data_IF_434239513781
#
_entry.id   IF_434239513781
#
_cell.length_a   1.000
_cell.length_b   1.000
_cell.length_c   1.000
_cell.angle_alpha   90.00
_cell.angle_beta   90.00
_cell.angle_gamma   90.00
#
_symmetry.space_group_name_H-M   'P 1'
#
loop_
_entity.id
_entity.type
_entity.pdbx_description
1 polymer ?
#
# COMPACT_ATOMS: atom_id res chain seq x y z
N UNK A 1 -0.43 10.16 -9.32
CA UNK A 1 0.20 11.48 -10.53
C UNK A 1 -1.53 11.62 -11.08
N UNK A 2 -1.78 10.90 -12.23
CA UNK A 2 -2.56 10.67 -12.99
C UNK A 2 -3.82 11.31 -12.71
N UNK A 3 -4.68 10.95 -11.69
CA UNK A 3 -5.80 11.57 -11.41
C UNK A 3 -5.72 12.38 -10.36
N UNK A 4 -4.44 12.79 -9.92
CA UNK A 4 -4.11 13.88 -9.30
C UNK A 4 -4.18 15.20 -10.14
N UNK A 5 -3.82 14.85 -11.40
CA UNK A 5 -3.62 15.87 -12.34
C UNK A 5 -5.07 16.12 -13.18
N UNK A 6 -5.58 15.27 -13.28
CA UNK A 6 -7.11 15.79 -13.62
C UNK A 6 -7.79 16.11 -12.85
N UNK A 7 -7.88 15.77 -11.75
CA UNK A 7 -8.92 16.75 -11.25
C UNK A 7 -8.64 18.18 -11.03
N UNK A 8 -6.84 18.39 -10.63
CA UNK A 8 -6.18 19.49 -10.62
C UNK A 8 -6.72 20.63 -11.84
N UNK A 9 -6.40 20.08 -13.26
CA UNK A 9 -6.44 20.71 -14.14
C UNK A 9 -7.62 20.77 -15.21
N UNK A 10 -8.79 19.72 -15.13
CA UNK A 10 -10.20 19.15 -15.61
C UNK A 10 -9.44 18.92 -16.83
N UNK A 11 -8.28 18.17 -17.16
CA UNK A 11 -7.82 17.89 -18.54
C UNK A 11 -7.90 16.29 -18.50
N UNK A 12 -9.03 16.11 -19.19
CA UNK A 12 -9.79 14.98 -19.50
C UNK A 12 -8.43 14.24 -21.06
N UNK A 13 -8.58 15.36 -21.90
CA UNK A 13 -8.00 14.93 -22.93
C UNK A 13 -6.83 14.23 -22.85
N UNK A 14 -6.36 14.53 -21.97
CA UNK A 14 -4.49 13.03 -21.53
C UNK A 14 -4.82 11.75 -21.89
N UNK A 15 -6.18 11.13 -21.48
CA UNK A 15 -6.90 9.94 -21.31
C UNK A 15 -6.97 9.25 -22.98
N UNK A 16 -7.70 10.35 -24.11
CA UNK A 16 -7.27 10.17 -25.42
C UNK A 16 -5.83 10.01 -25.73
N UNK A 17 -5.16 10.24 -25.04
CA UNK A 17 -3.23 10.95 -25.29
C UNK A 17 -2.65 9.32 -25.11
N UNK A 18 -3.20 8.38 -24.70
CA UNK A 18 -2.08 7.17 -23.80
C UNK A 18 -2.67 7.63 -22.62
N UNK A 19 -2.53 7.96 -21.62
CA UNK A 19 -3.06 7.73 -19.48
C UNK A 19 -3.85 6.81 -20.04
N UNK A 20 -5.18 6.54 -20.33
CA UNK A 20 -6.19 5.78 -20.15
C UNK A 20 -5.38 4.59 -20.38
N UNK A 21 -4.99 4.04 -22.11
CA UNK A 21 -3.86 2.89 -21.83
C UNK A 21 -3.07 2.45 -20.59
N UNK A 22 -2.46 3.66 -20.47
CA UNK A 22 -1.07 3.08 -19.16
C UNK A 22 -1.94 2.91 -17.93
N UNK A 23 -3.59 2.96 -17.42
CA UNK A 23 -3.75 2.88 -16.20
C UNK A 23 -4.81 1.51 -16.50
N UNK A 24 -5.15 1.33 -17.68
CA UNK A 24 -5.65 -0.54 -17.95
C UNK A 24 -4.39 -1.22 -17.64
N UNK A 25 -3.39 -0.84 -18.42
CA UNK A 25 -2.23 -1.95 -18.18
C UNK A 25 -1.34 -1.64 -16.88
N UNK A 26 -1.50 -0.69 -16.00
CA UNK A 26 -1.61 -0.90 -14.39
C UNK A 26 -2.30 -1.81 -13.63
N UNK A 27 -3.60 -1.79 -14.42
CA UNK A 27 -4.77 -2.83 -13.92
C UNK A 27 -4.66 -4.20 -13.73
N UNK A 28 -4.21 -4.32 -14.80
CA UNK A 28 -3.91 -5.62 -15.92
C UNK A 28 -2.61 -6.37 -15.10
N UNK A 29 -1.30 -5.39 -14.84
CA UNK A 29 -0.19 -5.87 -13.52
C UNK A 29 -0.79 -5.83 -12.51
N UNK A 30 -1.71 -5.56 -11.59
CA UNK A 30 -2.31 -5.90 -10.31
C UNK A 30 -2.93 -6.88 -10.06
N UNK A 31 -3.74 -7.14 -11.06
CA UNK A 31 -4.23 -8.31 -11.41
C UNK A 31 -3.88 -9.50 -11.68
N UNK A 32 -2.67 -9.38 -12.77
CA UNK A 32 -1.65 -10.64 -12.47
C UNK A 32 -1.00 -10.92 -11.04
N UNK A 33 -0.75 -10.18 -10.19
CA UNK A 33 -0.19 -9.99 -8.98
C UNK A 33 -1.20 -11.02 -8.10
N UNK A 34 -2.58 -11.09 -8.12
CA UNK A 34 -3.42 -11.51 -7.22
C UNK A 34 -3.68 -12.77 -7.68
N UNK A 35 -3.72 -13.49 -5.81
CA UNK A 35 -3.80 -14.86 -5.41
C UNK A 35 -4.86 -15.00 -4.63
N UNK A 36 -5.70 -16.43 -5.03
CA UNK A 36 -6.47 -16.68 -4.53
C UNK A 36 -6.43 -18.14 -3.58
N UNK A 37 -6.37 -18.25 -2.75
CA UNK A 37 -6.61 -19.57 -1.72
C UNK A 37 -7.57 -20.41 -2.21
N UNK A 38 -7.76 -21.08 -1.62
CA UNK A 38 -8.68 -22.33 -2.29
C UNK A 38 -9.59 -22.03 -0.87
N UNK A 39 -9.60 -21.92 -0.03
CA UNK A 39 -10.23 -21.29 1.69
C UNK A 39 -11.12 -20.21 1.49
N UNK A 40 -10.95 -19.28 0.47
CA UNK A 40 -10.97 -17.83 0.34
C UNK A 40 -11.83 -17.14 -0.56
N UNK A 41 -12.36 -16.38 -0.55
CA UNK A 41 -12.71 -15.40 -1.49
C UNK A 41 -12.30 -14.52 -2.05
N UNK A 42 -11.14 -13.90 -1.05
CA UNK A 42 -10.80 -12.86 -1.33
C UNK A 42 -9.19 -13.00 -2.12
N UNK A 43 -8.98 -12.30 -3.08
CA UNK A 43 -7.73 -12.17 -3.11
C UNK A 43 -6.40 -11.61 -2.22
N UNK A 44 -4.72 -12.14 -3.00
CA UNK A 44 -4.43 -11.79 -1.61
C UNK A 44 -2.76 -11.06 -2.54
N UNK A 45 -2.16 -9.98 -2.51
CA UNK A 45 -0.87 -10.19 -3.10
C UNK A 45 -0.10 -10.50 -2.35
N UNK A 46 1.20 -10.89 -2.47
CA UNK A 46 2.32 -11.94 -2.01
C UNK A 46 3.91 -11.02 -2.16
N UNK A 47 4.64 -11.51 -1.50
CA UNK A 47 5.95 -11.12 -1.69
C UNK A 47 6.17 -9.45 -2.29
N UNK A 48 5.99 -8.64 -1.82
CA UNK A 48 6.18 -7.27 -2.25
C UNK A 48 7.00 -6.97 -1.41
N UNK A 49 7.67 -5.51 -1.77
CA UNK A 49 8.09 -4.32 -0.95
C UNK A 49 7.31 -3.31 -1.03
N UNK A 50 6.46 -2.91 0.06
CA UNK A 50 6.27 -1.09 0.24
C UNK A 50 6.63 0.05 -0.05
N UNK A 51 6.32 0.79 0.67
CA UNK A 51 6.91 2.33 0.56
C UNK A 51 8.03 1.89 2.07
N UNK A 52 8.00 1.17 2.66
CA UNK A 52 8.66 0.40 3.74
C UNK A 52 9.93 -0.22 3.30
N UNK A 53 10.82 0.16 3.05
CA UNK A 53 11.81 -0.54 2.63
C UNK A 53 12.46 -1.37 3.45
N UNK A 54 12.47 -1.60 4.54
CA UNK A 54 13.14 -2.55 6.09
C UNK A 54 12.40 -3.73 6.19
N UNK A 55 10.71 -3.82 5.64
CA UNK A 55 10.50 -5.16 5.64
C UNK A 55 10.38 -5.42 4.14
N UNK A 56 11.03 -6.30 3.18
CA UNK A 56 11.08 -6.82 1.80
C UNK A 56 10.44 -8.30 1.93
N UNK A 57 9.88 -8.65 1.02
CA UNK A 57 8.89 -9.85 0.51
C UNK A 57 7.98 -9.98 1.87
N UNK A 58 7.15 -9.04 2.05
CA UNK A 58 6.11 -9.25 2.83
C UNK A 58 4.42 -9.44 2.14
N UNK A 59 3.36 -10.16 3.02
CA UNK A 59 2.16 -10.26 2.70
C UNK A 59 1.67 -9.77 2.43
N UNK A 60 0.13 -9.31 1.33
CA UNK A 60 -1.12 -8.19 1.79
C UNK A 60 -0.16 -7.18 2.54
N UNK A 61 0.66 -6.41 2.33
CA UNK A 61 0.81 -5.45 2.37
C UNK A 61 -0.09 -4.31 2.13
N UNK A 62 -0.30 -3.47 3.29
CA UNK A 62 -2.18 -2.91 3.13
C UNK A 62 -1.54 -1.68 2.24
N UNK A 63 -0.50 -1.05 1.94
CA UNK A 63 -0.54 0.03 1.21
C UNK A 63 -0.64 -0.55 -0.53
N UNK A 64 -0.43 -1.06 -0.62
CA UNK A 64 0.16 -2.17 -1.68
C UNK A 64 -1.47 -2.58 -2.48
N UNK A 65 -1.91 -3.14 -1.16
CA UNK A 65 -3.26 -3.79 -1.68
C UNK A 65 -4.56 -2.60 -1.95
N UNK A 66 -4.28 -1.58 -1.03
CA UNK A 66 -5.51 -0.40 -1.44
C UNK A 66 -4.75 0.11 -2.49
N UNK A 67 -3.83 0.29 -3.10
CA UNK A 67 -3.09 1.25 -4.23
C UNK A 67 -3.77 0.50 -5.51
N UNK A 68 -3.79 -1.23 -5.54
CA UNK A 68 -4.27 -2.12 -6.83
C UNK A 68 -5.65 -1.83 -6.41
N UNK A 69 -6.55 -2.06 -5.90
CA UNK A 69 -8.05 -1.71 -5.38
C UNK A 69 -8.52 0.15 -6.08
N UNK A 70 -7.28 1.03 -5.48
CA UNK A 70 -7.29 2.61 -6.22
C UNK A 70 -7.21 2.52 -7.60
N UNK A 71 -6.42 1.44 -8.33
CA UNK A 71 -6.24 1.21 -9.67
C UNK A 71 -7.30 0.50 -10.92
N UNK A 72 -7.40 -0.64 -9.90
CA UNK A 72 -9.25 -1.26 -10.36
C UNK A 72 -10.06 -0.06 -10.70
N UNK A 73 -10.81 0.06 -9.29
CA UNK A 73 -11.80 1.14 -9.37
C UNK A 73 -11.84 2.39 -10.37
N UNK A 74 -10.36 2.76 -10.40
CA UNK A 74 -10.21 4.25 -11.19
C UNK A 74 -10.34 3.68 -13.14
N UNK A 75 -10.15 2.50 -13.84
CA UNK A 75 -10.30 2.16 -14.37
C UNK A 75 -12.19 1.75 -14.93
N UNK A 76 -12.34 1.11 -13.79
CA UNK A 76 -13.81 1.22 -13.73
C UNK A 76 -14.94 2.19 -14.07
N UNK A 77 -14.40 3.10 -13.13
CA UNK A 77 -14.81 4.57 -13.15
C UNK A 77 -14.88 5.34 -14.59
N UNK A 78 -13.73 5.48 -14.85
CA UNK A 78 -13.44 5.75 -16.26
C UNK A 78 -13.94 5.30 -17.36
N UNK A 79 -14.62 3.90 -17.02
CA UNK A 79 -15.27 2.93 -18.38
C UNK A 79 -16.33 3.33 -18.72
N UNK A 80 -17.31 4.75 -18.13
CA UNK A 80 -18.19 4.76 -18.72
C UNK A 80 -17.75 6.02 -20.10
N UNK A 81 -16.82 6.41 -20.00
CA UNK A 81 -16.61 7.55 -20.99
C UNK A 81 -15.69 6.97 -21.97
N UNK A 82 -15.04 5.74 -21.70
CA UNK A 82 -13.73 4.90 -22.27
C UNK A 82 -14.10 3.74 -22.03
N UNK A 83 -14.47 3.21 -23.29
CA UNK A 83 -15.46 1.70 -23.52
C UNK A 83 -14.58 0.50 -23.07
N UNK A 84 -14.59 -0.22 -22.23
CA UNK A 84 -13.71 -1.27 -22.05
C UNK A 84 -14.24 -2.79 -22.67
N UNK A 85 -13.16 -3.53 -22.76
CA UNK A 85 -13.84 -5.25 -23.23
C UNK A 85 -14.37 -5.60 -21.74
N UNK A 86 -15.47 -5.97 -22.25
CA UNK A 86 -16.57 -6.66 -21.03
C UNK A 86 -15.77 -7.73 -20.11
N UNK A 87 -15.01 -8.62 -20.95
CA UNK A 87 -14.43 -9.67 -20.27
C UNK A 87 -13.52 -8.92 -19.05
N UNK A 88 -12.98 -8.03 -19.42
CA UNK A 88 -11.75 -7.60 -18.61
C UNK A 88 -12.44 -6.48 -17.55
N UNK A 89 -13.61 -5.65 -17.63
CA UNK A 89 -14.61 -4.85 -16.72
C UNK A 89 -14.77 -6.18 -15.68
N UNK A 90 -15.98 -7.14 -16.14
CA UNK A 90 -15.68 -8.58 -15.20
C UNK A 90 -14.94 -8.45 -14.21
N UNK A 91 -13.80 -8.89 -15.01
CA UNK A 91 -12.12 -9.12 -14.32
C UNK A 91 -11.91 -8.06 -13.46
N UNK A 92 -11.82 -7.03 -13.64
CA UNK A 92 -11.56 -5.48 -12.44
C UNK A 92 -12.67 -5.56 -11.69
N UNK A 93 -14.08 -5.63 -11.99
CA UNK A 93 -15.36 -5.66 -10.96
C UNK A 93 -14.85 -7.05 -9.70
N UNK A 94 -14.52 -7.95 -10.62
CA UNK A 94 -14.25 -8.93 -9.30
C UNK A 94 -12.90 -8.81 -8.43
N UNK A 95 -12.05 -8.38 -8.80
CA UNK A 95 -10.48 -8.25 -8.42
C UNK A 95 -10.70 -6.94 -7.67
N UNK A 96 -11.38 -6.03 -7.56
CA UNK A 96 -11.69 -4.46 -7.14
C UNK A 96 -12.45 -4.88 -6.02
N UNK A 97 -13.58 -5.98 -5.78
CA UNK A 97 -14.13 -6.26 -4.99
C UNK A 97 -13.85 -7.31 -3.70
N UNK A 98 -13.02 -8.26 -4.52
CA UNK A 98 -12.47 -9.42 -3.51
C UNK A 98 -10.57 -9.08 -3.15
N UNK A 99 -10.48 -8.29 -3.17
CA UNK A 99 -8.55 -7.58 -3.30
C UNK A 99 -8.94 -7.80 -1.60
N UNK A 100 -7.76 -8.20 -0.70
CA UNK A 100 -7.89 -8.49 0.88
C UNK A 100 -7.50 -6.78 0.88
N UNK A 101 -8.23 -6.08 2.07
CA UNK A 101 -8.36 -5.00 2.23
C UNK A 101 -7.45 -5.01 3.82
N UNK A 102 -6.88 -4.95 4.36
CA UNK A 102 -6.70 -4.83 5.62
C UNK A 102 -7.75 -3.55 6.53
N UNK A 103 -8.06 -3.95 7.32
CA UNK A 103 -9.06 -2.98 8.21
C UNK A 103 -8.39 -2.72 9.73
N UNK A 104 -8.85 -1.59 10.47
CA UNK A 104 -8.53 -1.57 11.99
C UNK A 104 -9.08 -2.26 12.95
N UNK A 105 -7.85 -2.78 13.90
CA UNK A 105 -7.86 -4.33 14.65
C UNK A 105 -9.04 -3.13 15.78
N UNK A 106 -8.83 -3.86 16.80
CA UNK A 106 -9.90 -3.33 17.99
C UNK A 106 -9.58 -2.06 18.68
N UNK A 107 -8.52 -1.93 18.34
CA UNK A 107 -7.63 -0.24 18.92
C UNK A 107 -7.31 0.29 17.90
N UNK A 108 -8.00 0.18 16.47
CA UNK A 108 -8.15 1.04 15.26
C UNK A 108 -7.44 1.18 14.46
N UNK A 109 -5.81 0.31 14.97
CA UNK A 109 -4.47 0.21 14.48
C UNK A 109 -4.96 -0.71 12.95
N UNK A 110 -4.45 -0.19 12.01
CA UNK A 110 -4.00 -1.04 10.57
C UNK A 110 -3.08 -1.70 10.88
N UNK A 111 -2.73 -3.23 10.34
CA UNK A 111 -1.83 -3.54 10.13
C UNK A 111 -1.27 -3.86 8.77
N UNK A 112 0.70 -3.26 9.08
CA UNK A 112 0.85 -2.87 7.91
C UNK A 112 0.73 -3.76 6.69
N UNK A 113 1.64 -5.16 6.99
CA UNK A 113 1.28 -6.82 6.12
C UNK A 113 1.15 -7.45 7.08
N UNK A 114 0.91 -8.66 6.59
CA UNK A 114 0.85 -10.16 7.76
C UNK A 114 1.69 -10.50 8.73
N UNK A 115 1.40 -10.01 9.60
CA UNK A 115 2.40 -10.39 10.52
C UNK A 115 3.45 -9.60 11.21
N UNK A 116 3.11 -7.92 10.96
CA UNK A 116 3.51 -7.25 11.69
C UNK A 116 3.47 -6.83 12.42
N UNK A 117 2.49 -7.02 13.37
CA UNK A 117 2.22 -6.95 15.04
C UNK A 117 2.62 -7.86 15.82
N UNK A 118 3.32 -9.39 15.32
CA UNK A 118 3.77 -10.41 15.68
C UNK A 118 6.09 -10.33 15.95
N UNK A 119 5.90 -8.60 15.29
CA UNK A 119 7.48 -8.36 15.26
C UNK A 119 7.74 -7.94 16.44
N UNK A 120 9.25 -7.76 16.90
CA UNK A 120 9.61 -7.37 17.97
C UNK A 120 9.23 -5.57 18.13
N UNK A 121 8.30 -5.21 19.29
CA UNK A 121 7.88 -3.83 19.57
C UNK A 121 9.06 -3.17 19.92
N UNK A 122 10.41 -2.56 19.64
CA UNK A 122 11.26 -1.76 20.33
C UNK A 122 11.37 -0.61 19.26
N UNK A 123 12.01 0.50 20.22
CA UNK A 123 12.13 1.71 20.12
C UNK A 123 13.48 1.80 18.80
N UNK A 124 13.13 2.81 17.66
CA UNK A 124 14.32 3.29 16.67
C UNK A 124 15.79 2.91 17.66
N UNK A 125 15.61 3.86 18.49
CA UNK A 125 17.47 4.05 19.49
C UNK A 125 17.54 2.63 19.68
N UNK A 126 16.84 1.54 20.30
CA UNK A 126 17.14 0.12 20.83
C UNK A 126 17.57 -1.05 19.57
N UNK A 127 16.87 -0.62 17.92
CA UNK A 127 17.25 -1.42 17.11
C UNK A 127 18.67 -0.64 16.60
N UNK A 128 18.78 1.02 16.49
CA UNK A 128 20.56 1.41 15.92
C UNK A 128 21.29 1.15 17.18
N UNK A 129 20.93 0.88 18.05
CA UNK A 129 22.45 0.43 19.16
C UNK A 129 22.79 -1.37 18.34
N UNK A 130 21.99 -1.58 17.84
CA UNK A 130 22.38 -3.19 17.39
C UNK A 130 23.65 -2.94 16.18
N UNK A 131 23.77 -1.90 15.42
CA UNK A 131 24.29 -1.56 14.16
C UNK A 131 25.47 -1.88 14.83
N UNK A 132 26.68 -2.85 13.97
CA UNK A 132 28.31 -2.60 14.20
C UNK A 132 28.47 -1.83 13.49
N UNK A 133 28.14 -1.46 11.93
CA UNK A 133 28.53 -0.03 11.40
C UNK A 133 27.28 0.83 11.22
N UNK A 134 27.71 2.12 12.19
CA UNK A 134 26.66 3.52 11.94
C UNK A 134 25.87 3.68 10.65
N UNK A 135 26.46 2.99 9.45
CA UNK A 135 26.38 3.20 7.98
C UNK A 135 25.84 2.26 7.28
N UNK A 136 25.37 1.20 7.93
CA UNK A 136 24.92 -0.25 7.52
C UNK A 136 23.34 0.58 7.30
N UNK A 137 22.68 -0.41 6.46
CA UNK A 137 21.17 -0.31 6.18
C UNK A 137 20.87 -1.49 6.51
N UNK A 138 19.70 -1.30 7.36
CA UNK A 138 18.87 -1.37 8.49
C UNK A 138 17.96 -2.42 8.41
N UNK A 139 17.34 -2.77 6.59
CA UNK A 139 16.43 -3.41 6.29
C UNK A 139 17.37 -4.85 5.20
N UNK A 140 16.23 -5.15 4.88
CA UNK A 140 16.23 -7.00 3.79
C UNK A 140 16.59 -7.91 4.76
N UNK A 141 16.59 -9.01 4.17
CA UNK A 141 16.94 -10.32 5.06
C UNK A 141 17.48 -10.35 6.16
N UNK A 142 18.32 -9.77 6.17
CA UNK A 142 19.51 -9.82 7.83
C UNK A 142 19.61 -8.31 8.16
N UNK A 143 19.12 -7.13 7.84
CA UNK A 143 18.75 -6.16 8.76
C UNK A 143 18.56 -5.88 10.27
N UNK A 144 18.86 -5.46 10.84
CA UNK A 144 18.48 -5.32 12.31
C UNK A 144 17.28 -4.97 12.79
N UNK A 145 16.76 -4.08 11.53
CA UNK A 145 15.35 -3.75 11.25
C UNK A 145 14.47 -4.77 10.95
N UNK A 146 14.59 -5.92 10.26
CA UNK A 146 13.90 -6.81 9.60
C UNK A 146 12.99 -7.38 10.56
N UNK A 147 13.16 -7.75 12.11
CA UNK A 147 12.36 -8.26 12.64
C UNK A 147 11.96 -7.55 13.46
N UNK A 148 11.70 -6.19 13.31
CA UNK A 148 11.06 -5.57 14.44
C UNK A 148 10.12 -4.92 13.80
N UNK A 149 9.40 -3.81 14.63
CA UNK A 149 8.10 -2.90 14.13
C UNK A 149 8.82 -1.59 13.64
N UNK A 150 10.28 -1.68 13.33
CA UNK A 150 10.58 -0.69 13.07
C UNK A 150 10.79 -0.04 11.56
N UNK A 151 10.74 0.80 11.30
CA UNK A 151 9.74 0.85 9.72
C UNK A 151 10.89 2.09 9.36
N UNK A 152 11.28 2.08 7.83
CA UNK A 152 12.18 3.05 7.12
C UNK A 152 10.78 4.19 6.99
N UNK A 153 9.91 4.02 6.27
CA UNK A 153 8.69 4.80 5.88
C UNK A 153 7.53 4.06 6.36
N UNK A 154 6.14 5.08 6.96
CA UNK A 154 5.26 4.70 7.55
C UNK A 154 4.04 4.39 5.91
N UNK A 155 3.81 3.10 5.58
CA UNK A 155 3.31 2.66 4.80
C UNK A 155 1.87 2.99 5.16
N UNK A 156 1.23 2.98 6.25
CA UNK A 156 0.07 3.04 6.31
C UNK A 156 -0.42 4.78 6.79
N UNK A 157 0.33 5.14 7.15
CA UNK A 157 0.42 6.90 7.30
C UNK A 157 -0.01 7.24 5.96
N UNK A 158 0.89 7.31 5.18
CA UNK A 158 1.22 7.46 3.60
C UNK A 158 -0.39 7.20 3.20
N UNK A 159 -0.81 5.47 3.16
CA UNK A 159 -1.78 5.32 2.73
C UNK A 159 -2.96 5.97 3.43
N UNK A 160 -3.23 6.17 4.66
CA UNK A 160 -4.30 7.12 4.80
C UNK A 160 -4.44 8.47 4.05
N UNK A 161 -3.61 9.14 4.61
CA UNK A 161 -3.23 10.35 3.87
C UNK A 161 -3.61 10.44 2.13
N UNK A 162 -3.31 9.88 1.41
CA UNK A 162 -3.73 9.52 0.47
C UNK A 162 -5.67 9.33 -0.29
N UNK A 163 -5.87 8.58 0.74
CA UNK A 163 -7.21 8.09 0.81
C UNK A 163 -8.08 8.64 1.92
N UNK A 164 -7.61 9.88 2.58
CA UNK A 164 -8.35 10.58 3.39
C UNK A 164 -10.00 10.58 3.55
N UNK A 165 -10.39 10.40 2.77
CA UNK A 165 -11.90 10.63 2.63
C UNK A 165 -12.58 8.91 3.13
N UNK A 166 -11.44 7.73 3.01
CA UNK A 166 -12.22 6.68 3.22
C UNK A 166 -12.17 6.05 4.89
N UNK A 167 -11.71 7.38 5.38
CA UNK A 167 -10.93 6.84 7.21
C UNK A 167 -11.61 7.71 8.08
N UNK A 168 -12.29 7.57 8.94
CA UNK A 168 -12.55 8.65 10.07
C UNK A 168 -11.39 9.16 10.59
N UNK A 169 -11.15 10.24 11.05
CA UNK A 169 -10.05 11.52 11.82
C UNK A 169 -9.32 10.28 13.01
N UNK A 170 -10.37 9.84 13.82
CA UNK A 170 -9.52 9.25 14.86
C UNK A 170 -8.81 7.88 14.11
N UNK A 171 -9.29 7.17 13.02
CA UNK A 171 -8.34 6.07 12.89
C UNK A 171 -7.16 6.92 12.19
N UNK A 172 -7.24 7.99 11.04
CA UNK A 172 -5.94 8.75 11.19
C UNK A 172 -5.06 9.18 12.45
N UNK A 173 -5.43 9.60 13.10
CA UNK A 173 -4.44 9.93 14.32
C UNK A 173 -4.07 8.60 15.43
N UNK A 174 -5.07 8.13 15.19
CA UNK A 174 -4.62 6.80 15.68
C UNK A 174 -3.26 6.10 15.13
N UNK A 175 -3.38 5.92 13.71
CA UNK A 175 -2.50 5.27 13.29
C UNK A 175 -1.25 6.13 12.81
N UNK A 176 -1.67 7.25 13.06
CA UNK A 176 -0.13 8.19 12.93
C UNK A 176 0.46 8.41 14.01
N UNK A 177 -0.49 7.91 15.74
CA UNK A 177 0.50 8.00 16.78
C UNK A 177 1.08 6.52 17.09
N UNK A 178 0.35 5.04 16.28
CA UNK A 178 0.91 4.11 16.74
C UNK A 178 2.43 4.16 15.68
N UNK A 179 2.33 4.64 14.23
CA UNK A 179 3.84 4.72 13.03
C UNK A 179 4.21 5.25 13.54
N UNK A 180 3.95 6.92 13.59
CA UNK A 180 5.58 7.83 13.32
C UNK A 180 6.54 7.45 14.65
N UNK A 181 6.31 7.25 15.57
CA UNK A 181 7.67 6.69 17.11
C UNK A 181 8.17 5.21 16.32
N UNK A 182 7.84 4.63 15.08
CA UNK A 182 8.65 3.29 15.01
C UNK A 182 9.20 3.62 13.48
N UNK A 183 8.53 4.71 13.06
CA UNK A 183 9.67 5.78 11.56
C UNK A 183 10.71 5.98 12.01
N UNK A 184 11.85 5.38 11.32
CA UNK A 184 13.53 5.79 11.85
C UNK A 184 13.61 7.51 11.49
N UNK A 185 12.80 8.06 10.49
CA UNK A 185 13.20 9.53 9.36
C UNK A 185 14.51 9.42 9.02
N UNK A 186 15.04 8.51 8.69
CA UNK A 186 16.11 8.51 8.47
C UNK A 186 16.50 8.92 6.56
N UNK A 187 15.65 9.72 6.14
CA UNK A 187 15.73 9.76 4.62
C UNK A 187 14.59 11.24 4.38
N UNK A 188 14.62 12.05 3.63
CA UNK A 188 13.93 13.16 3.18
C UNK A 188 12.70 12.32 2.97
N UNK A 189 12.31 10.97 2.44
CA UNK A 189 10.71 10.64 2.00
C UNK A 189 10.28 9.95 3.01
N UNK A 190 10.90 9.70 4.07
CA UNK A 190 10.59 9.70 5.53
C UNK A 190 9.47 10.35 5.86
N UNK A 191 9.30 11.46 5.73
CA UNK A 191 8.39 13.06 6.30
C UNK A 191 7.13 12.63 6.15
#
# INVERSE_FOLDING_TARGET
>A
GLMKYINASGDYDILNNGAMEMVIECAKFYRSLLIRKADSSLYEIHDVVGPDEYHERVNNNAYTNRMAKFVFDTVLELSDKYPLDNKLKEMLQDSSKNILIKKPNENGVIEQFDGYFKLEDVSVETVRSRLINPKEYWGGAYGVASNTQVIKQADIVAMLSMFKNDYTKDIMETNLKYYEPRTEHGSSLSA
#
